data_IF_243263714558
#
_entry.id   IF_243263714558
#
_cell.length_a   1.000
_cell.length_b   1.000
_cell.length_c   1.000
_cell.angle_alpha   90.00
_cell.angle_beta   90.00
_cell.angle_gamma   90.00
#
_symmetry.space_group_name_H-M   'P 1'
#
loop_
_entity.id
_entity.type
_entity.pdbx_description
1 polymer ?
#
# COMPACT_ATOMS: atom_id res chain seq x y z
N UNK A 1 -26.90 27.34 9.81
CA UNK A 1 -26.29 27.04 8.27
C UNK A 1 -25.33 25.56 8.52
N UNK A 2 -24.71 24.78 9.48
CA UNK A 2 -24.19 23.89 9.35
C UNK A 2 -24.27 23.12 10.69
N UNK A 3 -25.90 23.24 11.41
CA UNK A 3 -26.36 22.59 12.43
C UNK A 3 -26.94 21.05 12.32
N UNK A 4 -26.91 20.83 11.62
CA UNK A 4 -27.49 19.63 10.91
C UNK A 4 -26.58 18.68 10.13
N UNK A 5 -25.48 19.27 10.34
CA UNK A 5 -23.92 18.33 9.26
C UNK A 5 -23.24 17.16 10.13
N UNK A 6 -23.37 16.06 10.22
CA UNK A 6 -22.85 14.76 11.06
C UNK A 6 -21.09 14.52 10.73
N UNK A 7 -21.28 15.62 9.40
CA UNK A 7 -19.49 15.07 8.78
C UNK A 7 -19.51 15.90 7.37
N UNK A 8 -18.21 16.49 7.81
CA UNK A 8 -17.61 17.41 6.67
C UNK A 8 -16.45 16.58 5.83
N UNK A 9 -16.58 16.45 4.88
CA UNK A 9 -15.89 15.84 3.87
C UNK A 9 -15.13 16.98 2.98
N UNK A 10 -13.85 16.94 2.80
CA UNK A 10 -12.89 17.63 2.03
C UNK A 10 -11.77 16.58 1.38
N UNK A 11 -11.17 17.21 -0.08
CA UNK A 11 -9.74 17.18 -0.41
C UNK A 11 -8.88 18.03 -0.02
N UNK A 12 -8.00 17.66 0.48
CA UNK A 12 -6.76 18.16 1.54
C UNK A 12 -7.36 19.50 2.43
N UNK A 13 -8.51 19.46 3.19
CA UNK A 13 -9.49 20.39 3.42
C UNK A 13 -8.72 20.36 4.88
N UNK A 14 -7.80 19.82 5.42
CA UNK A 14 -7.62 19.85 6.69
C UNK A 14 -6.00 20.34 6.99
N UNK A 15 -4.95 20.67 5.87
CA UNK A 15 -3.98 21.90 5.42
C UNK A 15 -4.54 22.25 4.97
N UNK A 16 -5.26 23.29 4.07
CA UNK A 16 -5.59 24.12 3.39
C UNK A 16 -6.53 24.85 3.82
N UNK A 17 -8.24 24.42 3.37
CA UNK A 17 -9.06 25.18 3.27
C UNK A 17 -9.51 25.44 5.08
N UNK A 18 -9.61 24.28 5.84
CA UNK A 18 -10.10 24.42 7.25
C UNK A 18 -9.46 25.70 8.01
N UNK A 19 -8.03 25.88 7.87
CA UNK A 19 -7.14 26.59 8.80
C UNK A 19 -7.61 27.71 8.42
N UNK A 20 -7.74 27.80 6.86
CA UNK A 20 -8.37 29.41 6.39
C UNK A 20 -9.28 29.99 6.52
N UNK A 21 -9.81 29.46 6.79
CA UNK A 21 -12.07 29.61 7.11
C UNK A 21 -11.19 30.18 8.76
N UNK A 22 -11.01 29.16 9.95
CA UNK A 22 -10.87 28.66 11.47
C UNK A 22 -9.91 30.80 11.47
N UNK A 23 -9.25 30.96 10.78
CA UNK A 23 -8.73 32.10 10.53
C UNK A 23 -9.54 33.17 10.31
N UNK A 24 -9.93 33.26 9.23
CA UNK A 24 -11.41 34.18 8.83
C UNK A 24 -12.54 34.27 10.08
N UNK A 25 -12.80 33.14 10.47
CA UNK A 25 -13.84 33.41 11.81
C UNK A 25 -13.32 34.14 13.35
N UNK A 26 -11.95 33.47 13.21
CA UNK A 26 -11.78 34.36 14.85
C UNK A 26 -11.00 35.73 14.80
N UNK A 27 -10.56 36.08 12.83
CA UNK A 27 -10.59 37.43 12.89
C UNK A 27 -11.92 38.55 12.96
N UNK A 28 -12.70 37.85 12.69
CA UNK A 28 -14.26 38.27 12.69
C UNK A 28 -15.35 38.18 13.97
N UNK A 29 -14.49 37.53 14.75
CA UNK A 29 -14.93 37.23 16.31
C UNK A 29 -15.66 36.10 15.94
N UNK A 30 -16.01 35.87 14.64
CA UNK A 30 -17.18 34.45 15.29
C UNK A 30 -16.95 33.10 15.38
N UNK A 31 -17.60 32.65 15.92
CA UNK A 31 -17.52 30.86 16.29
C UNK A 31 -17.53 30.15 15.07
N UNK A 32 -16.83 29.35 15.49
CA UNK A 32 -16.81 28.37 14.04
C UNK A 32 -17.63 27.54 14.04
N UNK A 33 -18.82 27.14 13.00
CA UNK A 33 -19.58 27.28 13.31
C UNK A 33 -19.18 24.88 12.88
N UNK A 34 -18.24 24.87 12.44
CA UNK A 34 -17.74 23.09 11.89
C UNK A 34 -16.84 22.76 13.07
N UNK A 35 -17.13 23.67 14.46
CA UNK A 35 -16.49 22.84 15.93
C UNK A 35 -17.30 21.81 15.97
N UNK A 36 -16.77 20.56 16.71
CA UNK A 36 -16.96 19.39 17.08
C UNK A 36 -17.77 18.43 15.92
N UNK A 37 -17.60 19.06 14.76
CA UNK A 37 -17.98 18.21 13.42
C UNK A 37 -16.88 17.20 13.13
N UNK A 38 -17.12 15.82 13.20
CA UNK A 38 -15.99 15.07 12.11
C UNK A 38 -15.79 15.39 10.86
N UNK A 39 -14.04 15.21 10.62
CA UNK A 39 -13.93 16.07 9.61
C UNK A 39 -13.22 14.45 8.85
N UNK A 40 -13.49 14.26 7.28
CA UNK A 40 -13.03 13.37 6.66
C UNK A 40 -12.21 14.11 5.73
N UNK A 41 -11.17 13.50 5.41
CA UNK A 41 -10.29 14.00 4.68
C UNK A 41 -9.64 13.52 3.99
N UNK A 42 -10.70 13.24 2.47
CA UNK A 42 -10.45 12.29 1.42
C UNK A 42 -9.10 11.85 1.02
N UNK A 43 -8.31 12.88 1.06
CA UNK A 43 -6.92 12.75 0.36
C UNK A 43 -6.31 11.47 0.82
N UNK A 44 -6.26 11.99 2.39
CA UNK A 44 -5.23 10.39 3.05
C UNK A 44 -5.86 8.90 2.94
N UNK A 45 -7.22 9.02 2.71
CA UNK A 45 -7.54 7.38 2.02
C UNK A 45 -7.11 7.09 0.62
N UNK A 46 -7.50 8.57 -0.24
CA UNK A 46 -7.25 8.57 -2.19
C UNK A 46 -5.42 8.10 -1.88
N UNK A 47 -4.76 8.55 -1.22
CA UNK A 47 -2.84 8.21 -0.99
C UNK A 47 -3.17 6.65 -1.03
N UNK A 48 -3.85 6.34 0.15
CA UNK A 48 -3.80 4.93 0.80
C UNK A 48 -4.12 3.58 -0.46
N UNK A 49 -5.23 4.08 -1.58
CA UNK A 49 -5.93 3.29 -2.28
C UNK A 49 -5.16 3.77 -3.47
N UNK A 50 -5.04 4.52 -4.30
CA UNK A 50 -4.28 4.94 -5.55
C UNK A 50 -3.22 5.76 -5.69
N UNK A 51 -2.19 5.65 -5.24
CA UNK A 51 -0.98 6.39 -5.15
C UNK A 51 -0.25 5.64 -6.15
N UNK A 52 -0.51 4.26 -6.40
CA UNK A 52 0.03 3.32 -7.02
C UNK A 52 -0.63 3.47 -8.46
N UNK A 53 -1.44 3.66 -8.75
CA UNK A 53 -2.00 3.78 -10.59
C UNK A 53 -2.24 5.40 -10.86
N UNK A 54 -1.88 6.32 -9.66
CA UNK A 54 -1.75 7.71 -9.99
C UNK A 54 -0.39 8.33 -10.65
N UNK A 55 0.31 8.06 -9.88
CA UNK A 55 2.10 8.14 -9.94
C UNK A 55 2.38 7.91 -8.44
N UNK A 56 3.74 7.35 -8.44
CA UNK A 56 4.42 7.12 -7.01
C UNK A 56 4.98 8.68 -6.35
N UNK A 57 4.39 9.88 -7.30
CA UNK A 57 4.54 11.12 -6.35
C UNK A 57 3.09 11.76 -5.36
N UNK A 58 3.77 12.30 -4.62
CA UNK A 58 2.52 12.92 -3.66
C UNK A 58 1.71 13.56 -4.83
N UNK A 59 2.13 14.56 -5.83
CA UNK A 59 1.45 14.93 -6.63
C UNK A 59 -0.02 14.14 -7.39
N UNK A 60 0.66 12.80 -7.30
CA UNK A 60 -0.42 11.49 -8.19
C UNK A 60 -1.77 11.84 -7.62
N UNK A 61 -2.01 11.74 -6.41
CA UNK A 61 -3.29 11.91 -5.96
C UNK A 61 -3.92 13.94 -5.73
N UNK A 62 -3.34 14.15 -7.01
CA UNK A 62 -4.40 15.40 -7.54
C UNK A 62 -5.84 15.06 -7.74
N UNK A 63 -7.18 15.66 -7.39
CA UNK A 63 -8.44 15.46 -7.47
C UNK A 63 -8.28 15.49 -8.96
N UNK A 64 -7.90 16.39 -9.87
CA UNK A 64 -7.83 16.28 -11.32
C UNK A 64 -6.97 14.83 -11.88
N UNK A 65 -6.15 14.16 -11.34
CA UNK A 65 -5.18 13.19 -12.07
C UNK A 65 -6.32 11.78 -11.37
N UNK A 66 -6.80 12.07 -10.43
CA UNK A 66 -8.25 11.11 -9.90
C UNK A 66 -9.44 11.06 -10.53
N UNK A 67 -9.82 12.15 -11.38
CA UNK A 67 -10.32 12.24 -11.88
C UNK A 67 -10.50 11.37 -13.24
N UNK A 68 -9.34 11.66 -14.13
CA UNK A 68 -8.58 11.12 -15.01
C UNK A 68 -8.11 9.30 -14.75
N UNK A 69 -7.79 8.95 -14.11
CA UNK A 69 -7.19 8.00 -13.40
C UNK A 69 -9.10 6.88 -13.05
N UNK A 70 -9.44 7.47 -12.59
CA UNK A 70 -10.95 6.72 -11.75
C UNK A 70 -11.98 6.53 -12.54
N UNK A 71 -12.63 8.13 -13.47
CA UNK A 71 -13.76 8.00 -13.75
C UNK A 71 -13.75 8.48 -15.35
N UNK A 72 -12.18 8.31 -15.86
CA UNK A 72 -11.88 8.80 -17.62
C UNK A 72 -12.74 10.23 -17.61
N UNK A 73 -12.16 11.54 -16.75
CA UNK A 73 -12.84 12.25 -16.71
C UNK A 73 -11.74 13.52 -17.06
N UNK A 74 -12.21 14.09 -18.56
CA UNK A 74 -10.64 15.39 -18.70
C UNK A 74 -11.42 16.78 -18.53
N UNK A 75 -10.79 17.73 -17.84
CA UNK A 75 -11.43 18.69 -17.93
C UNK A 75 -10.60 19.64 -18.56
N UNK A 76 -11.45 20.98 -19.30
CA UNK A 76 -11.32 21.32 -20.48
C UNK A 76 -12.14 22.85 -20.25
N UNK A 77 -10.63 23.43 -19.90
CA UNK A 77 -10.48 25.25 -19.92
C UNK A 77 -10.77 25.62 -18.69
N UNK A 78 -10.10 24.61 -17.55
CA UNK A 78 -10.13 24.76 -16.34
C UNK A 78 -8.47 25.63 -15.88
N UNK A 79 -9.44 26.08 -14.47
CA UNK A 79 -8.29 27.88 -14.62
C UNK A 79 -7.52 27.55 -13.52
N UNK A 80 -6.30 27.34 -14.04
CA UNK A 80 -5.20 27.12 -12.54
C UNK A 80 -5.12 27.52 -10.95
N UNK A 81 -5.03 26.32 -10.21
CA UNK A 81 -5.20 26.94 -8.94
C UNK A 81 -4.61 28.20 -8.53
N UNK A 82 -3.28 28.50 -8.99
CA UNK A 82 -2.91 29.73 -8.66
C UNK A 82 -3.55 30.81 -9.08
N UNK A 83 -4.35 31.04 -10.30
CA UNK A 83 -4.67 32.33 -10.29
C UNK A 83 -6.43 32.73 -10.01
N UNK A 84 -6.24 31.48 -9.19
CA UNK A 84 -7.61 31.96 -8.07
C UNK A 84 -7.81 32.98 -7.61
N UNK A 85 -6.68 33.50 -6.54
CA UNK A 85 -6.22 34.48 -5.61
C UNK A 85 -6.63 35.75 -6.70
N UNK A 86 -5.96 35.82 -8.00
CA UNK A 86 -5.85 37.35 -8.47
C UNK A 86 -6.78 37.47 -8.99
N UNK A 87 -8.15 36.39 -9.76
CA UNK A 87 -9.23 36.47 -10.06
C UNK A 87 -10.12 37.04 -9.44
N UNK A 88 -10.05 36.83 -7.36
CA UNK A 88 -10.82 36.98 -6.51
C UNK A 88 -10.49 38.25 -6.25
N UNK A 89 -9.45 38.50 -6.30
CA UNK A 89 -8.87 40.00 -5.97
C UNK A 89 -9.30 41.32 -6.68
N UNK A 90 -9.47 40.55 -8.23
CA UNK A 90 -10.09 41.42 -9.26
C UNK A 90 -11.41 41.70 -8.95
N UNK A 91 -12.51 40.88 -8.91
CA UNK A 91 -13.50 41.16 -8.47
C UNK A 91 -13.77 41.95 -7.34
N UNK A 92 -12.83 41.82 -6.13
CA UNK A 92 -12.67 42.83 -4.79
C UNK A 92 -12.56 44.20 -5.38
N UNK A 93 -12.01 44.56 -6.56
CA UNK A 93 -11.86 45.93 -6.88
C UNK A 93 -12.49 46.55 -7.59
N UNK A 94 -13.01 45.50 -8.89
CA UNK A 94 -13.82 46.08 -9.60
C UNK A 94 -15.20 46.06 -9.63
N UNK A 95 -15.87 45.10 -8.70
CA UNK A 95 -17.31 44.56 -9.13
C UNK A 95 -17.53 44.18 -9.78
N UNK A 96 -16.96 43.57 -10.49
CA UNK A 96 -17.19 42.75 -11.77
C UNK A 96 -17.15 41.08 -11.77
N UNK A 97 -18.36 40.43 -11.75
CA UNK A 97 -17.97 39.01 -11.67
C UNK A 97 -17.79 37.76 -12.83
N UNK A 98 -17.25 38.70 -13.81
CA UNK A 98 -16.98 37.74 -15.06
C UNK A 98 -16.00 36.85 -14.83
N UNK A 99 -14.75 37.85 -14.33
CA UNK A 99 -13.44 36.69 -13.81
C UNK A 99 -13.91 35.52 -12.60
N UNK A 100 -14.74 35.26 -11.87
CA UNK A 100 -15.05 34.15 -10.93
C UNK A 100 -16.02 33.64 -11.66
N UNK A 101 -16.72 33.08 -13.00
CA UNK A 101 -17.13 32.28 -13.34
C UNK A 101 -16.64 31.11 -13.94
N UNK A 102 -15.34 31.30 -14.22
CA UNK A 102 -14.51 29.93 -14.34
C UNK A 102 -13.85 29.42 -12.94
N UNK A 103 -13.68 30.30 -11.82
CA UNK A 103 -13.54 29.86 -10.27
C UNK A 103 -14.57 29.23 -9.59
N UNK A 104 -15.88 29.45 -10.02
CA UNK A 104 -17.11 28.95 -9.80
C UNK A 104 -16.84 27.50 -10.51
N UNK A 105 -17.24 27.05 -11.53
CA UNK A 105 -17.06 26.11 -12.80
C UNK A 105 -15.77 25.31 -12.18
N UNK A 106 -14.70 25.51 -11.95
CA UNK A 106 -13.84 24.62 -11.10
C UNK A 106 -14.14 24.29 -9.83
N UNK A 107 -14.85 25.09 -8.45
CA UNK A 107 -15.16 24.20 -7.35
C UNK A 107 -16.42 23.70 -7.48
N UNK A 108 -17.46 23.78 -8.20
CA UNK A 108 -18.26 23.08 -8.99
C UNK A 108 -18.13 21.52 -9.44
N UNK A 109 -16.85 21.39 -9.63
CA UNK A 109 -16.19 20.15 -10.37
C UNK A 109 -15.51 19.60 -9.51
N UNK A 110 -14.99 20.51 -8.89
CA UNK A 110 -13.91 19.77 -7.60
C UNK A 110 -15.41 19.54 -6.77
N UNK A 111 -16.18 19.86 -5.76
CA UNK A 111 -17.25 19.52 -5.09
C UNK A 111 -17.65 17.98 -5.71
N UNK A 112 -17.80 17.92 -7.31
CA UNK A 112 -18.67 17.05 -7.54
C UNK A 112 -17.61 15.37 -7.72
N UNK A 113 -16.33 15.76 -8.24
CA UNK A 113 -14.89 15.04 -8.15
C UNK A 113 -14.63 14.55 -6.62
N UNK A 114 -14.78 15.15 -5.58
CA UNK A 114 -14.57 14.93 -4.37
C UNK A 114 -15.89 13.76 -4.17
N UNK A 115 -17.23 14.17 -4.55
CA UNK A 115 -18.21 13.27 -4.11
C UNK A 115 -17.65 11.47 -4.77
N UNK A 116 -17.82 11.88 -6.21
CA UNK A 116 -17.29 10.64 -6.84
C UNK A 116 -16.08 9.99 -6.42
N UNK A 117 -15.12 10.31 -6.02
CA UNK A 117 -13.65 9.48 -5.16
C UNK A 117 -14.05 9.02 -4.17
N UNK A 118 -14.93 9.69 -3.22
CA UNK A 118 -15.68 9.51 -2.12
C UNK A 118 -16.37 7.94 -2.25
N UNK A 119 -17.63 8.59 -2.79
CA UNK A 119 -18.45 7.28 -3.46
C UNK A 119 -17.47 5.91 -3.86
N UNK A 120 -16.97 6.07 -4.70
CA UNK A 120 -15.77 5.20 -5.57
C UNK A 120 -15.02 4.23 -4.22
N UNK A 121 -14.61 5.16 -3.21
CA UNK A 121 -13.81 4.50 -1.77
C UNK A 121 -14.75 3.61 -1.35
N UNK A 122 -15.94 4.31 -0.53
CA UNK A 122 -16.64 3.75 0.04
C UNK A 122 -17.09 2.94 -0.48
N UNK A 123 -17.42 2.43 -1.66
CA UNK A 123 -17.81 0.83 -2.49
C UNK A 123 -16.41 0.04 -2.47
N UNK A 124 -15.62 0.36 -3.08
CA UNK A 124 -14.62 -0.75 -2.60
C UNK A 124 -14.61 -1.09 -1.42
N UNK A 125 -14.37 0.31 -0.31
CA UNK A 125 -14.47 -0.28 1.27
C UNK A 125 -15.60 -1.58 1.72
N UNK A 126 -17.05 -1.36 0.99
CA UNK A 126 -17.97 -2.01 1.35
C UNK A 126 -18.02 -3.57 0.89
N UNK A 127 -17.52 -3.14 -0.82
CA UNK A 127 -17.86 -4.44 -1.81
C UNK A 127 -16.61 -5.87 -1.80
N UNK A 128 -15.51 -5.26 -1.28
CA UNK A 128 -14.57 -5.48 -0.98
C UNK A 128 -13.65 -5.72 -2.69
N UNK A 129 -12.65 -6.44 -2.67
CA UNK A 129 -12.13 -7.35 -3.16
C UNK A 129 -12.66 -6.99 -4.93
N UNK A 130 -13.69 -7.48 -5.03
CA UNK A 130 -14.87 -7.85 -6.01
C UNK A 130 -15.13 -6.34 -6.73
N UNK A 131 -14.81 -5.35 -5.83
CA UNK A 131 -15.29 -3.68 -6.62
C UNK A 131 -13.22 -3.51 -6.95
N UNK A 132 -12.11 -4.00 -6.79
CA UNK A 132 -11.30 -3.40 -7.21
C UNK A 132 -11.03 -3.58 -8.95
N UNK A 133 -10.84 -2.55 -9.43
CA UNK A 133 -10.60 -2.28 -11.03
C UNK A 133 -9.13 -3.32 -11.08
N UNK A 134 -8.06 -3.01 -10.60
CA UNK A 134 -6.57 -4.03 -10.48
C UNK A 134 -6.01 -4.47 -9.66
N UNK A 135 -4.92 -5.41 -9.75
CA UNK A 135 -4.34 -5.81 -8.67
C UNK A 135 -3.72 -5.01 -7.51
N UNK A 136 -3.34 -3.62 -7.94
CA UNK A 136 -2.73 -2.52 -7.23
C UNK A 136 -3.70 -2.30 -6.46
N UNK A 137 -4.92 -1.87 -6.50
CA UNK A 137 -6.84 -1.55 -5.83
C UNK A 137 -6.74 -2.49 -4.80
N UNK A 138 -6.60 -3.85 -5.29
CA UNK A 138 -6.42 -4.97 -4.55
C UNK A 138 -5.32 -5.30 -3.31
N UNK A 139 -4.30 -4.85 -3.72
CA UNK A 139 -2.97 -4.83 -2.32
C UNK A 139 -3.23 -3.73 -1.67
N UNK A 140 -3.94 -2.69 -2.04
CA UNK A 140 -4.07 -1.11 -1.04
C UNK A 140 -5.10 -1.43 -0.71
N UNK A 141 -6.32 -1.84 -0.89
CA UNK A 141 -7.69 -2.07 -0.28
C UNK A 141 -7.40 -3.29 1.07
N UNK A 142 -6.47 -4.24 0.45
CA UNK A 142 -5.88 -5.44 1.38
C UNK A 142 -4.97 -4.86 2.95
N UNK A 143 -4.79 -3.72 2.54
CA UNK A 143 -3.50 -3.41 3.57
C UNK A 143 -4.15 -2.52 4.67
N UNK A 144 -5.55 -1.76 3.84
CA UNK A 144 -6.53 -0.85 4.97
C UNK A 144 -7.78 -2.64 5.89
N UNK A 145 -7.97 -3.09 5.08
CA UNK A 145 -8.52 -4.17 6.13
C UNK A 145 -7.79 -5.23 6.85
N UNK A 146 -6.30 -5.03 6.55
CA UNK A 146 -5.23 -5.65 7.44
C UNK A 146 -5.07 -4.97 8.51
N UNK A 147 -5.03 -3.61 8.66
CA UNK A 147 -4.82 -2.71 9.70
C UNK A 147 -6.22 -2.73 10.58
N UNK A 148 -7.50 -2.83 9.78
CA UNK A 148 -8.57 -2.65 10.32
C UNK A 148 -8.73 -4.39 11.38
N UNK A 149 -7.85 -5.10 11.20
CA UNK A 149 -7.76 -6.58 11.74
C UNK A 149 -8.76 -7.45 11.05
N UNK A 150 -9.16 -6.73 9.64
CA UNK A 150 -10.64 -7.50 8.77
C UNK A 150 -10.00 -8.92 7.71
N UNK A 151 -9.33 -9.55 8.89
CA UNK A 151 -8.20 -10.67 7.82
C UNK A 151 -8.75 -11.27 6.66
N UNK A 152 -10.08 -11.81 7.02
CA UNK A 152 -10.79 -12.64 5.99
C UNK A 152 -10.73 -11.83 4.31
N UNK A 153 -11.04 -10.38 4.59
CA UNK A 153 -11.18 -9.67 3.09
C UNK A 153 -10.07 -9.48 2.95
N UNK A 154 -9.26 -8.66 4.13
CA UNK A 154 -7.24 -8.73 3.51
C UNK A 154 -7.12 -10.00 3.15
N UNK A 155 -7.11 -11.15 3.07
CA UNK A 155 -6.34 -12.28 2.77
C UNK A 155 -7.39 -12.58 1.07
N UNK A 156 -8.73 -11.99 0.52
CA UNK A 156 -9.60 -12.05 -0.53
C UNK A 156 -9.03 -10.95 -1.25
N UNK A 157 -8.45 -9.89 -1.14
CA UNK A 157 -7.59 -8.67 -1.71
C UNK A 157 -6.48 -9.41 -2.04
N UNK A 158 -5.63 -9.60 -1.20
CA UNK A 158 -4.13 -10.49 -1.39
C UNK A 158 -3.91 -11.44 -2.49
N UNK A 159 -5.31 -12.23 -2.26
CA UNK A 159 -5.11 -13.34 -3.61
C UNK A 159 -5.35 -13.23 -4.87
N UNK A 160 -6.24 -11.72 -4.89
CA UNK A 160 -6.59 -11.36 -6.66
C UNK A 160 -5.43 -10.07 -6.60
N UNK A 161 -4.69 -9.61 -5.82
CA UNK A 161 -3.45 -9.10 -6.13
C UNK A 161 -2.07 -9.75 -6.58
N UNK A 162 -2.12 -11.04 -5.78
CA UNK A 162 -1.46 -12.44 -6.37
C UNK A 162 -1.53 -12.49 -7.70
N UNK A 163 -2.82 -12.52 -8.38
CA UNK A 163 -2.48 -12.54 -9.84
C UNK A 163 -2.37 -11.31 -10.65
N UNK A 164 -1.88 -10.43 -9.84
CA UNK A 164 -1.58 -9.28 -10.89
C UNK A 164 -0.13 -9.61 -11.75
N UNK A 165 0.03 -8.74 -13.21
CA UNK A 165 1.15 -8.94 -13.87
C UNK A 165 2.10 -8.30 -13.63
N UNK A 166 1.86 -6.80 -12.74
CA UNK A 166 2.58 -6.02 -12.11
C UNK A 166 3.63 -7.18 -11.00
N UNK A 167 4.77 -7.53 -11.03
CA UNK A 167 5.61 -8.43 -10.45
C UNK A 167 5.57 -7.52 -8.58
N UNK A 168 5.98 -6.23 -8.78
CA UNK A 168 5.55 -5.28 -7.65
C UNK A 168 4.39 -5.89 -6.06
N UNK A 169 3.72 -5.81 -7.18
CA UNK A 169 2.43 -6.27 -6.83
C UNK A 169 2.09 -7.87 -6.46
N UNK A 170 2.40 -8.46 -6.77
CA UNK A 170 1.82 -9.80 -6.80
C UNK A 170 3.02 -10.06 -5.70
N UNK A 171 4.74 -10.20 -5.86
CA UNK A 171 5.00 -10.10 -4.99
C UNK A 171 4.74 -9.74 -3.76
N UNK A 172 4.66 -8.34 -3.46
CA UNK A 172 3.94 -7.86 -2.13
C UNK A 172 3.01 -8.92 -1.54
N UNK A 173 1.92 -8.75 -2.11
CA UNK A 173 0.24 -9.68 -2.17
C UNK A 173 1.26 -11.18 -1.48
N UNK A 174 1.74 -12.11 -2.39
CA UNK A 174 2.47 -13.12 -1.89
C UNK A 174 3.24 -13.57 -0.30
N UNK A 175 3.88 -12.16 -0.29
CA UNK A 175 4.59 -12.16 1.24
C UNK A 175 3.43 -12.28 2.25
N UNK A 176 2.28 -10.80 1.89
CA UNK A 176 1.42 -10.77 3.05
C UNK A 176 0.82 -12.27 3.85
N UNK A 177 0.61 -12.83 2.36
CA UNK A 177 -0.43 -14.12 2.62
C UNK A 177 0.89 -15.17 2.81
N UNK A 178 1.70 -15.20 2.96
CA UNK A 178 2.69 -16.31 3.27
C UNK A 178 3.18 -15.97 4.88
N UNK A 179 3.10 -14.66 4.95
CA UNK A 179 3.20 -14.14 7.00
C UNK A 179 2.41 -14.54 7.54
N UNK A 180 1.10 -14.01 6.95
CA UNK A 180 -0.21 -14.54 7.65
C UNK A 180 -0.32 -16.32 7.74
N UNK A 181 -0.15 -16.98 7.32
CA UNK A 181 -0.57 -18.42 6.64
C UNK A 181 0.33 -18.75 7.91
N UNK A 182 1.79 -17.93 7.95
CA UNK A 182 2.74 -18.80 8.90
C UNK A 182 2.34 -18.55 10.25
N UNK A 183 1.35 -17.58 10.65
CA UNK A 183 1.02 -16.61 12.05
C UNK A 183 -0.24 -17.82 12.55
N UNK A 184 -1.05 -18.50 10.94
CA UNK A 184 -1.98 -19.41 11.24
C UNK A 184 -1.37 -21.46 11.70
N UNK A 185 0.01 -20.99 11.50
CA UNK A 185 0.80 -22.21 11.63
C UNK A 185 0.21 -22.88 10.25
N UNK A 186 0.03 -22.72 9.53
CA UNK A 186 -0.46 -23.22 8.00
C UNK A 186 1.13 -23.11 7.69
N UNK A 187 2.22 -24.19 8.08
CA UNK A 187 3.73 -23.86 7.80
C UNK A 187 3.66 -24.06 5.85
N UNK A 188 2.98 -25.39 5.52
CA UNK A 188 3.55 -25.68 4.40
C UNK A 188 3.10 -24.42 2.99
N UNK A 189 0.86 -23.91 3.48
CA UNK A 189 0.83 -23.15 2.40
C UNK A 189 1.76 -22.05 2.02
N UNK A 190 2.14 -21.18 3.45
CA UNK A 190 3.43 -20.49 3.26
C UNK A 190 4.83 -21.27 2.73
N UNK A 191 5.58 -21.99 3.02
CA UNK A 191 6.14 -22.44 2.21
C UNK A 191 5.96 -22.48 0.50
N UNK A 192 4.77 -22.96 -0.05
CA UNK A 192 4.82 -22.99 -1.05
C UNK A 192 4.36 -21.02 -1.79
N UNK A 193 4.13 -20.01 -1.24
CA UNK A 193 3.90 -18.94 -1.45
C UNK A 193 5.25 -18.25 -1.74
N UNK A 194 6.65 -18.51 -0.49
CA UNK A 194 7.69 -18.37 -0.44
C UNK A 194 8.55 -18.66 -1.40
N UNK A 195 7.84 -19.76 -1.81
CA UNK A 195 8.73 -20.63 -3.28
C UNK A 195 8.35 -19.71 -4.58
N UNK A 196 7.20 -19.75 -4.58
CA UNK A 196 6.30 -18.67 -5.63
C UNK A 196 6.93 -16.77 -5.64
N UNK A 197 7.67 -16.50 -4.65
CA UNK A 197 8.13 -15.49 -4.74
C UNK A 197 9.84 -15.35 -5.16
N UNK A 198 10.29 -16.56 -5.01
CA UNK A 198 11.79 -16.67 -4.68
C UNK A 198 11.44 -17.06 -6.61
N UNK A 199 10.54 -17.79 -7.18
CA UNK A 199 10.53 -17.74 -8.85
C UNK A 199 9.74 -16.89 -9.16
N UNK A 200 9.35 -16.28 -9.21
CA UNK A 200 8.76 -14.24 -9.53
C UNK A 200 10.11 -13.72 -9.68
N UNK A 201 11.07 -13.66 -8.30
CA UNK A 201 12.27 -12.76 -8.80
C UNK A 201 13.69 -13.59 -9.17
N UNK A 202 13.47 -14.60 -9.52
CA UNK A 202 14.63 -15.26 -10.34
C UNK A 202 15.66 -14.45 -11.10
N UNK A 203 14.89 -13.82 -12.26
CA UNK A 203 15.86 -12.58 -12.94
C UNK A 203 17.26 -11.92 -12.07
N UNK A 204 17.76 -11.43 -12.81
CA UNK A 204 18.94 -11.00 -12.73
C UNK A 204 18.77 -9.47 -12.19
N UNK A 205 17.88 -9.01 -13.39
CA UNK A 205 16.93 -7.82 -13.35
C UNK A 205 16.03 -7.15 -12.36
N UNK A 206 15.26 -8.11 -12.10
CA UNK A 206 14.77 -8.55 -10.15
C UNK A 206 15.51 -8.33 -9.00
N UNK A 207 16.39 -9.04 -9.21
CA UNK A 207 17.23 -9.29 -8.17
C UNK A 207 18.05 -7.91 -7.85
N UNK A 208 18.22 -7.34 -8.34
CA UNK A 208 18.47 -6.22 -8.30
C UNK A 208 17.60 -4.62 -8.08
N UNK A 209 16.80 -4.77 -8.26
CA UNK A 209 15.03 -4.20 -7.54
C UNK A 209 15.27 -3.76 -5.93
N UNK A 210 15.31 -3.19 -5.58
CA UNK A 210 14.99 -2.72 -4.58
C UNK A 210 14.27 -3.50 -3.34
N UNK A 211 13.12 -3.20 -3.86
CA UNK A 211 11.81 -3.52 -3.65
C UNK A 211 11.72 -5.27 -3.49
N UNK A 212 11.79 -5.52 -4.88
CA UNK A 212 11.80 -7.50 -5.10
C UNK A 212 13.08 -7.96 -4.30
N UNK A 213 13.95 -7.33 -4.40
CA UNK A 213 15.39 -7.85 -3.86
C UNK A 213 15.40 -8.46 -2.68
N UNK A 214 14.71 -7.26 -1.80
CA UNK A 214 14.49 -7.33 -0.36
C UNK A 214 14.00 -8.44 -0.11
N UNK A 215 12.69 -8.55 -0.66
CA UNK A 215 11.62 -9.40 -0.36
C UNK A 215 11.93 -11.15 -0.72
N UNK A 216 13.00 -11.12 -1.65
CA UNK A 216 13.54 -12.18 -2.27
C UNK A 216 14.54 -13.19 -1.18
N UNK A 217 15.01 -11.75 -0.61
CA UNK A 217 15.89 -12.26 0.63
C UNK A 217 15.21 -12.73 1.43
N UNK A 218 13.93 -11.95 2.44
CA UNK A 218 12.54 -12.71 3.05
C UNK A 218 12.65 -13.87 3.14
N UNK A 219 12.15 -13.89 1.76
CA UNK A 219 11.53 -15.66 1.00
C UNK A 219 12.13 -16.52 1.19
N UNK A 220 13.93 -16.74 0.43
CA UNK A 220 15.07 -17.49 0.94
C UNK A 220 14.92 -17.59 2.25
N UNK A 221 15.03 -16.91 3.67
CA UNK A 221 15.56 -16.89 4.54
C UNK A 221 13.96 -17.59 5.06
N UNK A 222 12.79 -17.03 4.78
CA UNK A 222 12.05 -18.39 5.43
C UNK A 222 11.40 -19.45 5.08
N UNK A 223 12.36 -20.25 3.74
CA UNK A 223 12.33 -21.43 3.51
C UNK A 223 13.55 -22.22 3.52
N UNK A 224 14.59 -21.43 4.08
CA UNK A 224 15.71 -21.96 4.73
C UNK A 224 15.18 -22.39 6.79
N UNK A 225 14.34 -21.84 6.89
CA UNK A 225 13.72 -21.91 8.50
C UNK A 225 12.59 -23.26 8.17
N UNK A 226 12.04 -23.21 6.77
CA UNK A 226 11.01 -24.33 6.79
C UNK A 226 11.58 -25.85 6.74
N UNK A 227 12.53 -25.62 5.97
CA UNK A 227 13.50 -26.90 5.79
C UNK A 227 14.38 -27.37 6.79
N UNK A 228 14.97 -26.87 7.76
CA UNK A 228 15.58 -26.85 8.93
C UNK A 228 14.33 -27.14 10.03
N UNK A 229 13.28 -26.85 10.28
CA UNK A 229 12.25 -27.04 11.43
C UNK A 229 11.18 -27.88 10.84
N UNK A 230 10.64 -27.68 9.80
CA UNK A 230 9.87 -28.97 9.50
C UNK A 230 10.00 -29.72 8.41
N UNK A 231 10.67 -29.63 7.23
CA UNK A 231 10.95 -31.22 6.62
C UNK A 231 11.96 -31.71 7.46
N UNK A 232 12.96 -30.96 7.83
CA UNK A 232 14.38 -31.53 8.90
C UNK A 232 15.12 -32.12 7.21
N UNK A 233 15.02 -31.18 6.47
CA UNK A 233 15.95 -31.29 5.12
C UNK A 233 17.10 -30.33 5.51
N UNK A 234 18.15 -30.63 6.21
CA UNK A 234 19.58 -30.04 6.74
C UNK A 234 19.97 -29.20 5.55
N UNK A 235 19.91 -30.18 4.27
CA UNK A 235 20.73 -30.14 2.85
C UNK A 235 20.38 -28.75 2.26
N UNK A 236 19.29 -28.98 2.18
CA UNK A 236 18.17 -27.84 1.33
C UNK A 236 18.30 -26.34 1.94
N UNK A 237 18.06 -26.66 3.48
CA UNK A 237 18.20 -25.66 3.74
C UNK A 237 19.86 -24.61 4.30
N UNK A 238 20.65 -25.30 3.92
CA UNK A 238 21.82 -24.86 4.27
C UNK A 238 22.06 -24.50 2.79
N UNK A 239 21.72 -25.22 1.74
CA UNK A 239 21.75 -24.09 0.24
C UNK A 239 21.09 -23.55 0.31
N UNK A 240 19.69 -22.77 0.47
CA UNK A 240 19.30 -21.46 0.50
C UNK A 240 19.42 -20.65 1.55
N UNK A 241 20.28 -21.05 2.63
CA UNK A 241 21.13 -20.08 3.56
C UNK A 241 22.28 -19.25 2.74
N UNK A 242 22.92 -20.49 1.58
CA UNK A 242 24.27 -20.15 0.86
C UNK A 242 23.96 -18.97 -0.08
N UNK A 243 22.69 -19.35 -0.73
CA UNK A 243 22.24 -18.73 -1.54
C UNK A 243 21.72 -17.25 -1.23
N UNK A 244 21.04 -17.11 -0.15
CA UNK A 244 20.47 -15.87 0.98
C UNK A 244 22.27 -15.23 1.10
N UNK A 245 23.42 -15.88 1.54
CA UNK A 245 24.66 -14.94 1.86
C UNK A 245 25.50 -14.16 0.41
N UNK A 246 25.59 -15.09 -0.30
CA UNK A 246 25.89 -14.24 -1.49
C UNK A 246 24.91 -13.74 -2.53
N UNK A 247 23.67 -13.70 -2.40
CA UNK A 247 22.54 -12.59 -2.61
C UNK A 247 22.53 -11.14 -2.40
N UNK A 248 23.23 -11.27 -0.67
CA UNK A 248 22.91 -10.43 0.50
C UNK A 248 23.85 -8.95 0.68
N UNK A 249 23.48 -8.34 1.02
CA UNK A 249 24.13 -6.89 1.32
C UNK A 249 24.23 -7.57 2.88
N UNK A 250 25.29 -7.03 3.38
CA UNK A 250 26.57 -7.00 4.54
C UNK A 250 25.68 -6.95 5.88
N UNK A 251 24.47 -6.30 6.12
CA UNK A 251 23.72 -6.45 7.16
C UNK A 251 22.93 -7.94 7.52
N UNK A 252 22.48 -8.43 6.64
CA UNK A 252 21.84 -10.14 7.35
C UNK A 252 23.30 -10.98 7.06
N UNK A 253 24.22 -10.60 6.22
CA UNK A 253 25.14 -11.78 5.99
C UNK A 253 25.89 -12.48 7.39
N UNK A 254 25.74 -12.08 8.82
CA UNK A 254 25.81 -12.31 9.85
C UNK A 254 25.23 -13.47 10.59
N UNK A 255 23.95 -13.43 10.85
CA UNK A 255 22.65 -13.78 10.77
C UNK A 255 22.65 -15.02 9.92
N UNK A 256 22.85 -15.35 8.77
CA UNK A 256 22.64 -16.31 7.40
C UNK A 256 24.82 -16.79 7.90
N UNK A 257 25.58 -16.20 8.16
CA UNK A 257 26.73 -16.85 8.44
C UNK A 257 26.56 -17.61 10.26
N UNK A 258 26.08 -17.36 10.87
CA UNK A 258 25.45 -18.43 12.04
C UNK A 258 24.80 -19.36 11.80
N UNK A 259 23.59 -19.05 11.23
CA UNK A 259 22.82 -20.39 10.60
C UNK A 259 23.51 -21.02 9.46
N UNK A 260 24.30 -20.80 8.42
CA UNK A 260 25.14 -21.97 7.99
C UNK A 260 26.54 -22.84 8.89
N UNK A 261 26.92 -22.35 9.59
CA UNK A 261 27.96 -22.79 11.06
C UNK A 261 26.95 -24.02 11.76
N UNK A 262 25.86 -23.08 12.29
CA UNK A 262 24.49 -23.92 12.66
C UNK A 262 24.15 -25.64 12.23
N UNK A 263 23.94 -25.13 10.79
CA UNK A 263 23.31 -26.61 9.78
C UNK A 263 24.73 -27.22 9.91
N UNK A 264 25.28 -26.75 9.54
CA UNK A 264 26.46 -27.53 9.10
C UNK A 264 27.24 -28.71 10.27
N UNK A 265 27.07 -27.99 11.88
CA UNK A 265 27.25 -28.90 12.81
C UNK A 265 26.35 -30.23 13.08
N UNK A 266 24.92 -30.02 12.59
CA UNK A 266 23.37 -30.52 12.90
C UNK A 266 23.79 -31.24 11.73
N UNK A 267 24.57 -31.18 10.31
CA UNK A 267 24.66 -32.06 9.40
C UNK A 267 25.84 -33.31 9.35
N UNK A 268 26.85 -32.80 10.22
CA UNK A 268 28.26 -33.59 10.66
C UNK A 268 27.44 -34.29 11.67
N UNK A 269 26.88 -34.13 12.57
CA UNK A 269 26.15 -34.73 14.10
C UNK A 269 25.44 -35.53 13.50
N UNK A 270 24.70 -35.93 12.21
CA UNK A 270 23.43 -36.65 11.95
C UNK A 270 24.34 -37.70 11.11
N UNK A 271 25.77 -37.35 10.36
CA UNK A 271 26.52 -38.60 9.65
C UNK A 271 27.21 -39.14 10.74
N UNK A 272 27.68 -38.19 11.35
CA UNK A 272 28.52 -39.17 12.37
C UNK A 272 27.64 -40.31 13.56
N UNK A 273 26.30 -40.93 13.03
CA UNK A 273 25.66 -40.92 14.21
C UNK A 273 25.21 -42.75 13.92
N UNK A 274 25.90 -43.32 12.95
CA UNK A 274 25.66 -44.63 13.13
C UNK A 274 26.78 -45.93 13.32
N UNK A 275 27.03 -45.85 14.15
CA UNK A 275 27.98 -47.25 14.75
C UNK A 275 27.36 -48.52 14.61
N UNK A 276 26.94 -49.09 13.38
CA UNK A 276 26.53 -50.68 13.28
C UNK A 276 27.40 -51.24 14.37
N UNK A 277 26.08 -51.60 15.65
CA UNK A 277 26.85 -52.76 16.36
C UNK A 277 26.96 -54.08 15.62
N UNK A 278 27.40 -54.24 14.55
CA UNK A 278 28.45 -55.86 14.71
C UNK A 278 28.88 -56.14 15.68
N UNK A 279 27.98 -56.62 16.54
CA UNK A 279 29.39 -58.40 17.57
C UNK A 279 28.66 -59.09 16.99
N UNK A 280 29.28 -60.25 16.57
CA UNK A 280 28.88 -61.41 16.74
C UNK A 280 29.86 -61.97 17.88
#
# INVERSE_FOLDING_TARGET
>A
FFGDCDLIVTYNGKTFDVPVMETRWAFHRMEMPLAGIPHFDMLHPARRLWRRSTSRSEEGCRLTNLERTLLDMRRVGDVPGFEIPERFFRFLRSGDARPLEPVLEHNRLDLVSLAAVTARAAHMAHAGDGACQDGGEALALGRIYERAEAFDRADACYRRAAASKDCEVRGEALGRLAVRRRRERRFAEAAELWREIVALTASVSTRRDGALGELRQVAVEALAIHHEHRDRNLASARELALFALQEGDGRRAEGVRHRIARLDRKIAKSAGGSPELFTS
#
